data_IF_199446426733
#
_entry.id   IF_199446426733
#
_cell.length_a   1.000
_cell.length_b   1.000
_cell.length_c   1.000
_cell.angle_alpha   90.00
_cell.angle_beta   90.00
_cell.angle_gamma   90.00
#
_symmetry.space_group_name_H-M   'P 1'
#
loop_
_entity.id
_entity.type
_entity.pdbx_description
1 polymer ?
#
# COMPACT_ATOMS: atom_id res chain seq x y z
N UNK A 1 7.62 -32.60 33.03
CA UNK A 1 8.94 -32.86 31.93
C UNK A 1 8.95 -31.51 31.07
N UNK A 2 9.86 -30.75 31.22
CA UNK A 2 9.92 -29.55 30.45
C UNK A 2 10.34 -29.80 28.70
N UNK A 3 9.91 -29.62 27.99
CA UNK A 3 10.33 -29.87 26.74
C UNK A 3 11.55 -28.39 26.30
N UNK A 4 12.87 -28.77 26.40
CA UNK A 4 13.70 -27.57 26.04
C UNK A 4 13.22 -27.61 24.34
N UNK A 5 13.64 -25.82 24.39
CA UNK A 5 13.23 -25.73 23.12
C UNK A 5 14.58 -25.79 22.38
N UNK A 6 14.71 -26.48 21.56
CA UNK A 6 16.02 -26.67 20.55
C UNK A 6 16.21 -25.26 19.58
N UNK A 7 16.83 -24.37 20.04
CA UNK A 7 17.05 -22.96 19.46
C UNK A 7 18.72 -22.91 18.52
N UNK A 8 18.52 -24.13 16.94
CA UNK A 8 19.38 -24.29 16.24
C UNK A 8 18.65 -24.48 14.83
N UNK A 9 17.76 -23.72 14.55
CA UNK A 9 17.45 -23.39 13.08
C UNK A 9 17.36 -21.57 13.01
N UNK A 10 18.44 -21.16 12.64
CA UNK A 10 18.36 -19.71 11.84
C UNK A 10 17.54 -19.70 10.68
N UNK A 11 16.56 -19.53 10.76
CA UNK A 11 15.48 -18.58 9.65
C UNK A 11 15.97 -17.47 9.48
N UNK A 12 17.03 -17.12 8.64
CA UNK A 12 17.54 -15.70 8.19
C UNK A 12 16.11 -15.25 7.69
N UNK A 13 15.44 -14.32 8.78
CA UNK A 13 14.84 -13.50 7.81
C UNK A 13 15.16 -12.71 6.95
N UNK A 14 14.73 -12.54 5.65
CA UNK A 14 14.96 -12.52 4.15
C UNK A 14 15.29 -10.47 4.78
N UNK A 15 14.83 -10.07 5.37
CA UNK A 15 15.45 -8.52 6.08
C UNK A 15 16.63 -8.09 6.18
N UNK A 16 17.25 -9.36 7.07
CA UNK A 16 18.69 -9.17 7.82
C UNK A 16 19.86 -9.07 7.16
N UNK A 17 19.59 -9.15 5.85
CA UNK A 17 20.53 -9.55 4.81
C UNK A 17 20.52 -8.06 3.43
N UNK A 18 20.12 -6.92 3.77
CA UNK A 18 20.30 -5.96 3.03
C UNK A 18 21.54 -4.54 3.91
N UNK A 19 22.40 -4.50 3.74
CA UNK A 19 23.44 -3.29 3.90
C UNK A 19 22.65 -2.50 2.55
N UNK A 20 21.75 -2.09 2.79
CA UNK A 20 21.30 -0.73 1.67
C UNK A 20 21.69 0.44 3.07
N UNK A 21 21.62 1.51 1.80
CA UNK A 21 21.83 2.72 2.94
C UNK A 21 20.37 3.15 3.77
N UNK A 22 19.29 2.64 2.22
CA UNK A 22 18.43 3.03 2.20
C UNK A 22 17.31 1.90 2.46
N UNK A 23 16.44 1.80 3.26
CA UNK A 23 15.58 0.97 3.57
C UNK A 23 14.16 0.71 2.88
N UNK A 24 14.03 -0.28 2.32
CA UNK A 24 12.73 -0.40 1.37
C UNK A 24 11.42 -1.20 2.26
N UNK A 25 10.18 -0.64 2.71
CA UNK A 25 9.69 -1.91 3.14
C UNK A 25 8.77 -2.69 2.04
N UNK A 26 8.74 -3.95 3.31
CA UNK A 26 8.52 -5.08 2.06
C UNK A 26 6.66 -5.03 2.00
N UNK A 27 6.62 -5.40 0.56
CA UNK A 27 4.49 -5.38 0.62
C UNK A 27 4.68 -6.26 -0.69
N UNK A 28 3.55 -6.91 -0.68
CA UNK A 28 2.83 -7.20 -2.32
C UNK A 28 1.55 -7.15 -2.64
N UNK A 29 1.36 -5.77 -2.45
CA UNK A 29 0.38 -4.77 -2.43
C UNK A 29 0.93 -4.17 -4.18
N UNK A 30 -0.04 -4.83 -4.93
CA UNK A 30 -0.02 -4.48 -6.65
C UNK A 30 -0.14 -3.16 -7.00
N UNK A 31 1.31 -2.81 -7.86
CA UNK A 31 1.52 -1.85 -8.20
C UNK A 31 2.52 -0.49 -7.62
N UNK A 32 3.45 -1.11 -6.42
CA UNK A 32 4.33 -0.97 -5.16
C UNK A 32 5.11 -0.56 -6.32
N UNK A 33 6.20 0.96 -6.29
CA UNK A 33 7.02 0.98 -6.60
C UNK A 33 8.84 0.63 -5.96
N UNK A 34 8.48 -0.38 -5.22
CA UNK A 34 9.45 -0.90 -4.25
C UNK A 34 11.04 -1.13 -4.76
N UNK A 35 10.91 -1.96 -6.07
CA UNK A 35 12.02 -1.94 -7.39
C UNK A 35 12.27 -1.13 -8.42
N UNK A 36 11.56 0.41 -8.25
CA UNK A 36 12.50 1.28 -9.34
C UNK A 36 12.22 2.81 -8.61
N UNK A 37 11.97 2.71 -6.95
CA UNK A 37 12.54 3.55 -6.19
C UNK A 37 13.93 3.98 -6.37
N UNK A 38 14.85 3.29 -6.53
CA UNK A 38 16.14 4.03 -6.66
C UNK A 38 16.25 4.69 -8.06
N UNK A 39 15.61 3.88 -9.24
CA UNK A 39 15.78 4.37 -10.82
C UNK A 39 14.75 5.68 -10.45
N UNK A 40 13.78 6.00 -9.64
CA UNK A 40 12.51 7.38 -9.74
C UNK A 40 13.96 7.96 -9.13
N UNK A 41 14.63 8.10 -8.02
CA UNK A 41 15.46 8.50 -7.13
C UNK A 41 16.51 8.93 -8.00
N UNK A 42 17.01 8.21 -8.67
CA UNK A 42 18.26 8.70 -9.48
C UNK A 42 18.23 10.09 -10.73
N UNK A 43 16.89 9.81 -11.14
CA UNK A 43 16.19 10.85 -11.91
C UNK A 43 15.92 12.22 -11.51
N UNK A 44 15.67 12.25 -10.29
CA UNK A 44 15.21 13.42 -9.55
C UNK A 44 15.82 14.33 -8.12
N UNK A 45 16.72 13.78 -7.96
CA UNK A 45 17.95 13.93 -6.98
C UNK A 45 18.39 14.68 -7.51
N UNK A 46 18.43 15.45 -8.22
CA UNK A 46 19.28 16.67 -9.03
C UNK A 46 18.59 17.61 -8.82
N UNK A 47 17.14 17.69 -9.10
CA UNK A 47 16.43 18.53 -8.94
C UNK A 47 15.97 19.39 -7.35
N UNK A 48 16.12 20.50 -7.68
CA UNK A 48 16.25 21.72 -6.82
C UNK A 48 14.59 21.26 -5.81
N UNK A 49 14.48 20.71 -4.89
CA UNK A 49 13.61 20.80 -4.22
C UNK A 49 13.62 20.35 -2.78
N UNK A 50 12.92 20.53 -1.82
CA UNK A 50 13.09 20.32 -0.63
C UNK A 50 12.03 19.40 0.25
N UNK A 51 10.53 19.72 0.00
CA UNK A 51 9.38 19.07 0.14
C UNK A 51 8.87 18.32 -0.88
N UNK A 52 8.20 17.48 -1.24
CA UNK A 52 7.62 16.36 -1.78
C UNK A 52 6.11 16.33 -1.46
N UNK A 53 5.36 16.24 -2.32
CA UNK A 53 3.76 15.61 -2.15
C UNK A 53 3.75 14.14 -2.84
N UNK A 54 3.74 13.04 -2.59
CA UNK A 54 3.33 11.45 -2.63
C UNK A 54 1.82 11.58 -3.08
N UNK A 55 1.15 12.10 -3.81
CA UNK A 55 -0.04 12.39 -3.94
C UNK A 55 -1.15 11.22 -4.65
N UNK A 56 -0.47 10.35 -4.44
CA UNK A 56 -1.53 8.92 -5.07
C UNK A 56 -0.43 7.89 -3.84
N UNK A 57 -0.28 7.80 -3.04
CA UNK A 57 0.64 7.07 -2.20
C UNK A 57 0.48 5.49 -2.07
N UNK A 58 -0.32 5.49 -1.92
CA UNK A 58 -0.32 3.77 -2.04
C UNK A 58 0.35 3.24 -0.98
N UNK A 59 1.59 2.39 -1.36
CA UNK A 59 2.28 1.32 -0.71
C UNK A 59 3.32 2.39 0.60
N UNK A 60 2.63 4.00 -0.37
CA UNK A 60 3.95 4.72 0.69
C UNK A 60 5.51 4.82 0.37
N UNK A 61 6.03 3.61 -0.90
CA UNK A 61 7.64 3.69 -0.79
C UNK A 61 8.07 4.62 -1.46
N UNK A 62 7.56 5.40 -2.13
CA UNK A 62 8.38 6.88 -2.85
C UNK A 62 8.23 8.02 -1.59
N UNK A 63 7.54 8.02 -1.14
CA UNK A 63 7.18 9.06 -0.06
C UNK A 63 8.84 8.86 0.80
N UNK A 64 8.44 7.16 1.46
CA UNK A 64 9.14 6.94 2.74
C UNK A 64 10.78 7.43 1.94
N UNK A 65 10.62 6.51 0.45
CA UNK A 65 12.44 7.14 0.28
C UNK A 65 12.40 8.34 0.22
N UNK A 66 11.96 9.21 0.02
CA UNK A 66 11.96 10.66 -0.22
C UNK A 66 12.31 11.44 0.98
N UNK A 67 11.80 10.69 2.34
CA UNK A 67 12.03 10.80 3.74
C UNK A 67 13.24 10.60 4.41
N UNK A 68 13.68 9.37 3.68
CA UNK A 68 14.98 8.81 4.05
C UNK A 68 16.15 9.67 3.49
N UNK A 69 15.76 10.19 2.37
CA UNK A 69 16.88 11.25 1.63
C UNK A 69 16.32 12.50 2.28
N UNK A 70 15.73 13.64 3.06
CA UNK A 70 15.86 14.26 3.92
C UNK A 70 14.84 15.31 3.78
N UNK A 71 14.32 14.76 2.94
CA UNK A 71 12.77 15.61 2.28
C UNK A 71 11.82 15.90 3.15
N UNK A 72 10.98 17.12 3.52
CA UNK A 72 9.78 16.89 4.04
C UNK A 72 8.99 16.38 2.85
N UNK A 73 8.20 15.06 3.60
CA UNK A 73 7.67 14.41 2.51
C UNK A 73 5.84 14.70 3.46
N UNK A 74 4.92 15.05 2.09
CA UNK A 74 3.41 15.26 2.45
C UNK A 74 3.06 13.78 1.84
N UNK A 75 2.20 12.42 2.53
CA UNK A 75 1.80 11.83 1.61
C UNK A 75 -0.01 12.17 1.75
N UNK A 76 -0.45 11.17 0.81
CA UNK A 76 -1.70 11.51 0.38
C UNK A 76 -2.20 10.03 -0.22
N UNK A 77 -3.64 9.14 0.40
CA UNK A 77 -3.94 8.32 -0.43
C UNK A 77 -5.79 8.69 -0.35
N UNK A 78 -6.47 8.47 -1.20
CA UNK A 78 -7.83 8.60 -0.54
C UNK A 78 -8.17 6.98 0.09
N UNK A 79 -7.67 6.39 0.00
CA UNK A 79 -8.03 5.14 0.66
C UNK A 79 -7.44 4.61 2.06
N UNK A 80 -8.19 4.63 3.02
CA UNK A 80 -8.29 5.06 4.65
C UNK A 80 -6.91 3.80 5.10
N UNK A 81 -7.10 3.15 4.40
CA UNK A 81 -6.17 1.71 4.58
C UNK A 81 -4.64 2.03 4.48
N UNK A 82 -4.22 3.04 2.58
CA UNK A 82 -3.39 3.82 2.58
C UNK A 82 -2.72 4.78 3.48
N UNK A 83 -3.90 5.43 3.41
CA UNK A 83 -3.67 6.65 5.01
C UNK A 83 -2.77 6.29 5.99
N UNK A 84 -3.30 4.68 6.88
CA UNK A 84 -2.61 4.50 8.07
C UNK A 84 -0.69 4.66 7.60
N UNK A 85 -0.65 3.58 6.46
CA UNK A 85 -0.02 2.96 5.83
C UNK A 85 1.58 4.15 5.71
N UNK A 86 1.04 5.69 5.58
CA UNK A 86 1.44 6.71 5.47
C UNK A 86 1.65 6.97 6.61
N UNK A 87 0.70 7.65 7.63
CA UNK A 87 1.25 7.61 9.14
C UNK A 87 1.92 6.69 9.58
N UNK A 88 2.25 5.67 8.86
CA UNK A 88 3.09 4.28 9.97
C UNK A 88 4.76 4.89 9.49
N UNK A 89 4.51 5.07 8.07
CA UNK A 89 6.04 5.21 7.43
C UNK A 89 6.63 7.05 7.79
N UNK A 90 5.72 7.33 7.05
CA UNK A 90 6.34 8.98 6.72
C UNK A 90 6.25 10.00 7.91
N UNK A 91 4.61 10.25 8.57
CA UNK A 91 4.29 10.93 9.40
C UNK A 91 5.34 10.20 10.41
N UNK A 92 5.16 8.95 11.53
CA UNK A 92 5.79 8.56 12.68
C UNK A 92 7.22 8.74 12.39
N UNK A 93 7.70 9.47 13.55
CA UNK A 93 9.22 9.72 13.48
C UNK A 93 10.15 8.92 14.06
N UNK A 94 9.09 8.67 15.45
CA UNK A 94 9.89 8.04 16.83
C UNK A 94 9.18 7.07 17.29
N UNK A 95 8.01 6.86 17.00
CA UNK A 95 6.55 6.14 17.97
C UNK A 95 6.90 4.24 17.33
N UNK A 96 6.85 3.54 18.24
CA UNK A 96 7.52 2.23 18.19
C UNK A 96 6.37 1.76 18.48
N UNK A 97 5.97 0.32 18.84
CA UNK A 97 5.11 -1.02 19.62
C UNK A 97 6.19 -1.89 20.14
N UNK A 98 6.00 -1.53 21.72
CA UNK A 98 6.72 -2.51 22.18
C UNK A 98 5.65 -3.78 22.52
N UNK A 99 6.96 -4.97 22.44
CA UNK A 99 6.58 -6.37 22.56
C UNK A 99 5.30 -6.55 23.57
N UNK A 100 5.58 -6.05 24.87
CA UNK A 100 3.87 -6.57 25.53
C UNK A 100 2.96 -5.34 25.08
N UNK A 101 3.00 -4.14 24.42
CA UNK A 101 1.67 -3.54 23.45
C UNK A 101 1.65 -4.51 22.15
N UNK A 102 2.22 -5.66 21.72
CA UNK A 102 1.78 -6.23 20.63
C UNK A 102 1.65 -7.62 21.19
N UNK A 103 1.58 -8.16 22.60
CA UNK A 103 1.13 -9.04 23.48
C UNK A 103 -0.34 -8.65 23.46
N UNK A 104 -0.69 -7.36 24.07
CA UNK A 104 -2.11 -7.19 24.19
C UNK A 104 -2.67 -6.76 23.03
N UNK A 105 -2.61 -6.87 21.96
CA UNK A 105 -2.75 -6.52 20.65
C UNK A 105 -3.64 -8.30 20.08
N UNK A 106 -2.87 -9.34 20.15
CA UNK A 106 -3.25 -10.45 20.24
C UNK A 106 -3.67 -11.37 21.01
N UNK A 107 -4.20 -10.75 22.32
CA UNK A 107 -4.76 -11.17 23.14
C UNK A 107 -6.17 -10.67 23.63
N UNK A 108 -7.18 -11.68 24.03
CA UNK A 108 -8.39 -11.45 23.73
C UNK A 108 -8.76 -11.12 25.21
N UNK A 109 -8.80 -9.47 26.15
CA UNK A 109 -9.69 -9.11 26.94
C UNK A 109 -10.62 -9.18 27.59
N UNK A 110 -10.90 -9.94 28.61
CA UNK A 110 -12.10 -10.59 29.30
C UNK A 110 -13.34 -9.39 29.37
N UNK A 111 -12.51 -8.41 29.04
CA UNK A 111 -13.39 -7.03 29.78
C UNK A 111 -14.14 -6.69 28.58
N UNK A 112 -13.73 -6.98 27.35
CA UNK A 112 -14.77 -6.76 26.31
C UNK A 112 -15.25 -7.98 25.88
N UNK A 113 -16.98 -7.21 25.35
CA UNK A 113 -17.38 -8.63 24.12
C UNK A 113 -16.45 -8.05 22.84
N UNK A 114 -16.09 -9.31 21.61
CA UNK A 114 -16.24 -9.03 21.26
C UNK A 114 -16.92 -9.84 19.89
N UNK A 115 -17.07 -8.53 19.12
CA UNK A 115 -17.61 -9.11 17.54
C UNK A 115 -17.18 -9.88 17.02
N UNK A 116 -18.31 -10.86 16.08
CA UNK A 116 -17.62 -11.67 15.58
C UNK A 116 -17.87 -11.05 13.44
N UNK A 117 -18.12 -9.76 12.99
CA UNK A 117 -18.27 -9.89 11.92
C UNK A 117 -17.53 -10.13 10.84
N UNK A 118 -16.26 -10.24 10.69
CA UNK A 118 -15.62 -10.75 9.69
C UNK A 118 -15.88 -12.61 9.70
N UNK A 119 -15.84 -13.15 10.60
CA UNK A 119 -16.31 -14.50 10.92
C UNK A 119 -17.50 -15.08 10.20
N UNK A 120 -18.63 -13.81 10.35
CA UNK A 120 -20.11 -14.23 10.23
C UNK A 120 -20.09 -13.89 8.62
N UNK A 121 -19.08 -13.01 8.56
CA UNK A 121 -19.52 -12.67 6.55
C UNK A 121 -18.37 -12.74 5.76
N UNK A 122 -17.28 -13.14 5.95
CA UNK A 122 -16.41 -13.65 5.22
C UNK A 122 -16.24 -15.55 4.84
N UNK A 123 -16.92 -15.57 5.75
CA UNK A 123 -16.60 -17.70 5.63
C UNK A 123 -16.50 -17.90 4.60
N UNK A 124 -15.31 -18.73 4.08
CA UNK A 124 -15.34 -19.08 3.00
C UNK A 124 -14.20 -18.46 1.83
N UNK A 125 -14.56 -16.97 2.35
CA UNK A 125 -14.44 -15.74 1.46
C UNK A 125 -12.81 -15.78 1.08
N UNK A 126 -11.90 -15.25 1.70
CA UNK A 126 -10.80 -15.47 1.98
C UNK A 126 -9.50 -15.80 3.41
N UNK A 127 -10.06 -15.90 4.07
CA UNK A 127 -9.31 -16.75 4.99
C UNK A 127 -10.42 -18.00 5.86
N UNK A 128 -9.62 -18.51 6.29
CA UNK A 128 -10.59 -19.82 7.35
C UNK A 128 -11.01 -19.17 8.68
N UNK A 129 -11.95 -19.95 9.32
CA UNK A 129 -13.12 -19.62 10.37
C UNK A 129 -12.28 -19.34 11.54
N UNK A 130 -11.10 -19.77 11.92
CA UNK A 130 -9.92 -19.70 12.80
C UNK A 130 -9.50 -18.24 12.46
N UNK A 131 -9.13 -18.09 11.61
CA UNK A 131 -8.22 -16.93 10.58
C UNK A 131 -9.14 -15.43 10.70
N UNK A 132 -10.40 -15.68 10.55
CA UNK A 132 -11.35 -14.87 10.55
C UNK A 132 -11.58 -14.29 11.88
N UNK A 133 -11.96 -15.30 12.97
CA UNK A 133 -12.16 -14.87 14.37
C UNK A 133 -10.68 -14.26 14.86
N UNK A 134 -9.79 -14.43 14.76
CA UNK A 134 -8.08 -14.20 15.02
C UNK A 134 -8.50 -12.21 14.21
N UNK A 135 -8.85 -12.00 13.10
CA UNK A 135 -8.88 -11.05 12.62
C UNK A 135 -10.17 -10.27 13.21
N UNK A 136 -11.30 -10.76 13.65
CA UNK A 136 -12.28 -9.87 14.44
C UNK A 136 -11.48 -9.46 15.71
N UNK A 137 -10.72 -10.08 16.47
CA UNK A 137 -10.29 -9.83 17.60
C UNK A 137 -9.21 -8.85 17.64
N UNK A 138 -8.07 -9.02 16.66
CA UNK A 138 -7.08 -7.87 16.32
C UNK A 138 -7.36 -6.55 15.89
N UNK A 139 -8.60 -6.21 15.43
CA UNK A 139 -8.92 -5.54 14.51
C UNK A 139 -9.81 -4.34 16.15
N UNK A 140 -10.54 -5.20 16.48
CA UNK A 140 -11.20 -4.75 17.81
C UNK A 140 -10.07 -4.28 18.61
N UNK A 141 -8.90 -4.89 18.94
CA UNK A 141 -7.96 -4.47 19.72
C UNK A 141 -7.08 -3.45 19.11
N UNK A 142 -6.70 -3.21 17.94
CA UNK A 142 -6.24 -2.07 17.45
C UNK A 142 -7.21 -0.72 17.44
N UNK A 143 -8.30 -1.09 17.07
CA UNK A 143 -9.02 0.35 17.36
C UNK A 143 -9.23 1.32 18.67
N UNK A 144 -8.87 0.21 19.50
CA UNK A 144 -8.94 0.96 21.01
C UNK A 144 -7.36 1.64 21.32
N UNK A 145 -6.89 1.64 20.31
CA UNK A 145 -5.43 2.15 20.30
C UNK A 145 -5.46 3.76 20.51
N UNK A 146 -5.29 4.27 21.35
CA UNK A 146 -4.99 5.72 21.28
C UNK A 146 -4.51 6.70 20.41
N UNK A 147 -3.09 6.22 20.73
CA UNK A 147 -2.13 6.49 19.82
C UNK A 147 -2.45 6.27 18.38
N UNK A 148 -1.82 7.79 17.80
CA UNK A 148 -2.46 7.30 16.05
C UNK A 148 -1.56 6.56 15.41
N UNK A 149 -0.29 7.19 16.03
CA UNK A 149 1.25 5.97 15.54
C UNK A 149 1.20 4.46 15.70
N UNK A 150 0.77 4.42 16.72
CA UNK A 150 1.01 2.95 17.36
C UNK A 150 -0.23 2.11 16.65
N UNK A 151 -1.47 2.66 16.68
CA UNK A 151 -2.33 2.44 15.91
C UNK A 151 -2.08 2.30 14.20
N UNK A 152 -1.45 3.51 13.71
CA UNK A 152 -1.06 2.64 11.89
C UNK A 152 0.01 2.07 12.17
N UNK A 153 1.09 1.49 12.79
CA UNK A 153 1.99 0.47 12.84
C UNK A 153 1.03 -1.06 12.81
N UNK A 154 -0.05 -0.80 14.10
CA UNK A 154 -0.19 -2.17 13.70
C UNK A 154 -1.22 -2.39 12.61
N UNK A 155 -2.05 -1.39 12.26
CA UNK A 155 -2.77 -1.29 10.91
C UNK A 155 -1.98 -2.09 9.82
N UNK A 156 -0.47 -1.13 9.80
CA UNK A 156 0.47 -1.86 8.76
C UNK A 156 0.80 -3.27 8.71
N UNK A 157 1.08 -3.55 10.38
CA UNK A 157 1.36 -5.16 10.23
C UNK A 157 0.26 -5.85 10.08
N UNK A 158 -0.83 -5.92 10.11
CA UNK A 158 -2.08 -6.62 10.00
C UNK A 158 -2.61 -6.34 8.52
N UNK A 159 -2.06 -5.30 7.52
CA UNK A 159 -2.47 -5.05 6.25
C UNK A 159 -1.61 -6.27 5.50
N UNK A 160 -0.48 -6.11 6.09
CA UNK A 160 0.86 -7.25 5.09
C UNK A 160 0.41 -8.65 5.49
N UNK A 161 0.25 -9.07 6.72
CA UNK A 161 -0.16 -10.18 6.99
C UNK A 161 -1.42 -10.78 6.02
N UNK A 162 -2.45 -9.84 5.98
CA UNK A 162 -4.03 -10.41 5.22
C UNK A 162 -3.09 -10.54 3.60
N UNK A 163 -2.43 -9.54 2.71
CA UNK A 163 -2.10 -9.66 1.78
C UNK A 163 -1.13 -10.66 1.43
N UNK A 164 0.06 -11.05 2.60
CA UNK A 164 0.91 -11.93 2.09
C UNK A 164 0.04 -13.75 2.06
N UNK A 165 -0.99 -13.85 2.93
CA UNK A 165 -1.82 -15.10 3.44
C UNK A 165 -3.09 -15.19 2.43
N UNK A 166 -2.86 -14.26 1.54
CA UNK A 166 -4.25 -14.43 0.14
C UNK A 166 -3.51 -14.66 -1.12
N UNK A 167 -3.73 -15.70 -1.82
CA UNK A 167 -3.02 -15.78 -3.29
C UNK A 167 -3.39 -14.90 -3.68
N UNK A 168 -2.47 -14.82 -5.16
CA UNK A 168 -2.62 -13.42 -5.39
C UNK A 168 -2.51 -12.37 -5.22
N UNK A 169 -2.88 -11.87 -3.45
CA UNK A 169 -2.24 -10.65 -2.88
C UNK A 169 -3.34 -9.70 -3.10
N UNK A 170 -4.72 -10.33 -3.40
CA UNK A 170 -5.64 -9.20 -3.61
C UNK A 170 -7.05 -10.13 -3.36
N UNK A 171 -8.45 -8.85 -3.15
CA UNK A 171 -8.92 -9.57 -2.22
C UNK A 171 -10.34 -9.67 -3.50
N UNK A 172 -9.93 -9.22 -4.92
CA UNK A 172 -10.82 -9.47 -6.10
C UNK A 172 -11.82 -10.80 -6.54
N UNK A 173 -11.68 -11.27 -5.41
CA UNK A 173 -11.99 -12.73 -5.57
C UNK A 173 -12.07 -13.92 -4.79
N UNK A 174 -13.47 -14.53 -4.75
CA UNK A 174 -13.37 -15.86 -3.48
C UNK A 174 -12.84 -17.29 -3.99
N UNK A 175 -11.50 -17.27 -3.23
CA UNK A 175 -10.41 -18.03 -3.71
C UNK A 175 -9.55 -18.82 -2.72
N UNK A 176 -10.29 -18.93 -1.40
CA UNK A 176 -9.65 -19.58 -0.32
C UNK A 176 -9.48 -20.96 -0.38
N UNK A 177 -10.48 -21.65 -1.69
CA UNK A 177 -9.83 -23.19 -1.88
C UNK A 177 -8.52 -23.52 -2.59
N UNK A 178 -7.78 -22.18 -3.02
CA UNK A 178 -6.50 -22.31 -3.57
C UNK A 178 -5.10 -22.61 -2.42
N UNK A 179 -5.82 -22.31 -1.34
CA UNK A 179 -4.57 -22.60 -0.86
C UNK A 179 -4.53 -24.03 -0.13
N UNK A 180 -6.02 -24.51 -0.61
CA UNK A 180 -6.20 -26.68 0.20
C UNK A 180 -5.23 -27.27 -1.12
N UNK A 181 -5.89 -26.46 -2.18
CA UNK A 181 -5.51 -27.51 -3.30
C UNK A 181 -3.94 -28.05 -3.63
N UNK A 182 -4.66 -29.38 -4.11
CA UNK A 182 -3.18 -30.43 -4.18
C UNK A 182 -2.59 -29.97 -5.23
N UNK A 183 -1.51 -29.43 -5.41
CA UNK A 183 -0.74 -29.14 -6.90
C UNK A 183 0.44 -28.80 -6.59
N UNK A 184 0.85 -29.46 -7.67
CA UNK A 184 2.89 -29.27 -7.55
C UNK A 184 3.42 -27.83 -7.24
N UNK A 185 3.24 -27.40 -6.25
CA UNK A 185 3.58 -25.77 -6.17
C UNK A 185 5.19 -25.68 -6.69
N UNK A 186 5.78 -24.62 -7.58
CA UNK A 186 6.84 -24.29 -7.78
C UNK A 186 7.25 -23.28 -6.77
N UNK A 187 7.14 -22.52 -5.91
CA UNK A 187 7.35 -21.48 -4.98
C UNK A 187 6.46 -21.83 -3.38
N UNK A 188 7.35 -21.10 -2.64
CA UNK A 188 7.18 -21.10 -1.05
C UNK A 188 5.32 -20.28 -0.65
N UNK A 189 4.84 -19.96 -1.74
CA UNK A 189 3.31 -19.64 -1.45
C UNK A 189 2.39 -20.57 -0.16
N UNK A 190 3.12 -21.69 -0.22
CA UNK A 190 2.13 -22.72 0.98
C UNK A 190 2.29 -22.52 2.05
N UNK A 191 3.82 -22.27 2.26
CA UNK A 191 4.75 -21.99 3.61
C UNK A 191 4.11 -20.40 3.86
N UNK A 192 3.90 -19.62 3.49
CA UNK A 192 3.52 -18.53 3.81
C UNK A 192 1.96 -18.22 3.95
N UNK A 193 1.06 -19.31 3.20
CA UNK A 193 -0.02 -19.54 3.46
C UNK A 193 -0.66 -19.75 5.20
N UNK A 194 0.70 -21.23 4.97
CA UNK A 194 0.13 -21.90 6.12
C UNK A 194 0.74 -21.10 7.46
N UNK A 195 1.62 -20.54 7.19
CA UNK A 195 2.23 -19.71 9.04
C UNK A 195 0.92 -18.85 9.33
N UNK A 196 0.73 -19.02 10.80
CA UNK A 196 0.26 -17.91 11.53
C UNK A 196 -0.41 -16.60 10.95
N UNK A 197 -1.50 -16.28 10.98
CA UNK A 197 -1.90 -14.85 11.11
C UNK A 197 -0.79 -13.72 12.39
N UNK A 198 -1.10 -14.76 13.36
CA UNK A 198 0.03 -13.91 15.01
C UNK A 198 1.35 -13.78 14.34
N UNK A 199 1.82 -14.88 13.76
CA UNK A 199 3.15 -14.93 13.21
C UNK A 199 4.02 -14.07 12.23
N UNK A 200 2.98 -14.24 11.17
CA UNK A 200 2.89 -12.65 10.34
C UNK A 200 2.90 -11.41 10.52
N UNK A 201 2.32 -11.44 11.87
CA UNK A 201 1.68 -9.85 12.19
C UNK A 201 3.18 -9.31 13.29
N UNK A 202 3.40 -10.00 13.82
CA UNK A 202 4.93 -10.25 14.67
C UNK A 202 6.28 -9.54 13.63
N UNK A 203 6.46 -10.43 12.59
CA UNK A 203 7.21 -10.48 11.63
C UNK A 203 7.02 -8.68 11.20
N UNK A 204 5.46 -8.42 10.74
CA UNK A 204 5.56 -7.40 10.13
C UNK A 204 5.48 -6.54 11.11
N UNK A 205 5.33 -5.84 12.38
CA UNK A 205 5.49 -5.47 13.64
C UNK A 205 7.01 -5.05 13.45
N UNK A 206 7.97 -6.29 13.30
CA UNK A 206 9.43 -6.28 14.42
C UNK A 206 10.19 -5.28 12.36
N UNK A 207 9.62 -5.41 11.31
CA UNK A 207 9.68 -4.80 10.12
C UNK A 207 9.37 -3.07 10.43
N UNK A 208 8.39 -3.31 10.18
CA UNK A 208 7.83 -1.94 10.74
C UNK A 208 8.00 -0.72 11.69
N UNK A 209 8.79 -1.01 13.32
CA UNK A 209 9.21 -0.74 13.78
C UNK A 209 10.69 -0.24 13.68
N UNK A 210 11.44 -1.14 12.68
CA UNK A 210 12.58 -0.87 12.01
C UNK A 210 12.73 0.06 11.04
N UNK A 211 12.00 0.29 10.63
CA UNK A 211 11.67 1.34 9.28
C UNK A 211 11.07 2.87 10.19
N UNK A 212 10.69 3.01 11.05
CA UNK A 212 10.76 4.37 11.82
C UNK A 212 11.83 4.84 11.83
N UNK A 213 12.02 5.73 11.69
CA UNK A 213 12.99 6.91 10.97
C UNK A 213 12.35 8.01 11.09
N UNK A 214 13.13 8.89 11.88
CA UNK A 214 13.24 10.26 11.94
C UNK A 214 14.09 11.24 10.85
N UNK A 215 13.82 12.08 10.10
CA UNK A 215 15.08 13.18 8.98
C UNK A 215 14.70 14.29 9.57
N UNK A 216 14.24 14.01 10.73
CA UNK A 216 13.91 16.09 11.59
C UNK A 216 13.04 17.16 10.75
N UNK A 217 12.21 16.38 10.00
CA UNK A 217 11.09 17.51 9.22
C UNK A 217 10.00 17.06 9.51
N UNK A 218 8.84 18.21 9.53
CA UNK A 218 7.74 17.77 9.60
C UNK A 218 6.92 16.99 9.01
N UNK A 219 6.97 16.13 8.35
CA UNK A 219 6.20 15.05 7.64
C UNK A 219 4.93 15.19 7.63
N UNK A 220 3.53 14.47 7.36
CA UNK A 220 2.71 14.63 7.15
C UNK A 220 1.50 13.93 6.32
N UNK A 221 1.12 12.90 7.04
CA UNK A 221 -0.20 11.93 5.73
C UNK A 221 -1.60 12.31 5.81
N UNK A 222 -2.33 12.40 4.97
CA UNK A 222 -3.64 13.08 4.39
C UNK A 222 -4.24 11.68 4.02
N UNK A 223 -5.39 12.14 4.10
CA UNK A 223 -6.65 11.01 3.49
C UNK A 223 -7.56 11.52 2.35
N UNK A 224 -7.45 12.39 1.62
CA UNK A 224 -8.60 12.97 0.92
C UNK A 224 -8.48 12.81 -0.57
N UNK A 225 -8.79 13.26 -1.27
CA UNK A 225 -8.85 13.25 -2.74
C UNK A 225 -7.78 15.00 -3.22
N UNK A 226 -6.95 14.15 -3.92
CA UNK A 226 -6.00 14.80 -4.25
C UNK A 226 -6.20 16.45 -4.64
N UNK A 227 -7.73 16.59 -5.38
CA UNK A 227 -7.26 17.66 -5.63
C UNK A 227 -8.26 19.22 -4.34
N UNK A 228 -8.36 18.23 -3.35
CA UNK A 228 -8.81 18.56 -1.96
C UNK A 228 -7.52 19.21 -1.08
N UNK A 229 -5.94 18.22 -1.80
CA UNK A 229 -5.06 18.89 -1.18
C UNK A 229 -4.62 20.12 -0.96
N UNK A 230 -4.52 21.36 -0.10
CA UNK A 230 -3.98 22.62 -0.33
C UNK A 230 -2.64 22.64 0.28
N UNK A 231 -1.66 23.50 -0.59
CA UNK A 231 -0.22 23.92 -0.06
C UNK A 231 0.89 24.19 -1.36
N UNK A 232 1.92 24.38 -0.07
CA UNK A 232 2.84 24.28 -1.58
C UNK A 232 3.85 23.35 -1.23
N UNK A 233 4.09 23.00 -2.08
CA UNK A 233 4.83 21.78 -2.77
C UNK A 233 6.02 21.95 -3.42
N UNK A 234 7.68 21.56 -3.59
CA UNK A 234 8.65 21.59 -4.73
C UNK A 234 8.81 20.36 -5.50
N UNK A 235 7.89 19.57 -5.21
CA UNK A 235 7.46 18.49 -6.16
C UNK A 235 6.20 17.27 -5.95
N UNK A 236 5.73 17.15 -6.72
CA UNK A 236 4.43 16.49 -6.52
C UNK A 236 5.21 14.83 -7.46
N UNK A 237 4.47 13.97 -6.63
CA UNK A 237 4.90 12.87 -7.28
C UNK A 237 3.46 12.15 -8.08
N UNK A 238 3.14 11.76 -9.02
CA UNK A 238 1.90 11.09 -9.43
C UNK A 238 1.89 10.06 -9.88
N UNK A 239 1.47 8.98 -8.92
CA UNK A 239 1.17 7.54 -9.20
C UNK A 239 -0.26 6.87 -9.96
N UNK A 240 -1.33 7.89 -10.39
CA UNK A 240 -2.67 7.37 -10.43
C UNK A 240 -2.68 6.43 -10.77
N UNK A 241 -4.24 5.65 -10.73
CA UNK A 241 -4.38 4.04 -10.92
C UNK A 241 -4.44 4.57 -12.62
N UNK A 242 -4.40 3.38 -13.44
CA UNK A 242 -4.22 3.61 -14.55
C UNK A 242 -5.12 2.24 -15.67
N UNK A 243 -6.06 2.80 -16.49
CA UNK A 243 -6.69 1.87 -17.68
C UNK A 243 -5.86 1.65 -19.02
N UNK A 244 -5.27 0.42 -18.79
CA UNK A 244 -4.70 -0.06 -19.86
C UNK A 244 -5.32 -0.23 -21.40
N UNK A 245 -4.54 -0.31 -22.20
CA UNK A 245 -5.12 0.03 -24.04
C UNK A 245 -6.53 -0.93 -24.18
N UNK A 246 -6.54 -2.32 -22.90
CA UNK A 246 -7.64 -2.98 -23.21
C UNK A 246 -9.09 -2.54 -22.25
N UNK A 247 -8.93 -1.17 -22.20
CA UNK A 247 -10.34 -0.98 -21.37
C UNK A 247 -10.63 -1.23 -19.80
N UNK A 248 -9.31 -1.64 -19.56
CA UNK A 248 -9.27 -2.56 -18.12
C UNK A 248 -8.45 -1.94 -17.05
N UNK A 249 -9.21 -1.00 -16.18
CA UNK A 249 -8.34 -0.08 -15.15
C UNK A 249 -8.16 -1.03 -13.74
N UNK A 250 -7.32 -0.01 -13.11
CA UNK A 250 -6.78 -0.92 -11.78
C UNK A 250 -7.80 -0.16 -11.01
N UNK A 251 -8.38 -0.80 -10.17
CA UNK A 251 -9.81 -0.26 -9.04
C UNK A 251 -8.72 -0.87 -7.84
N UNK A 252 -8.29 0.22 -7.58
CA UNK A 252 -7.09 -0.35 -5.79
C UNK A 252 -8.60 -0.35 -4.73
N UNK A 253 -9.38 0.19 -5.16
CA UNK A 253 -10.54 0.22 -3.91
C UNK A 253 -11.41 -1.16 -3.98
N UNK A 254 -11.86 -1.78 -5.00
CA UNK A 254 -12.07 -3.01 -5.39
C UNK A 254 -10.87 -4.49 -4.84
N UNK A 255 -9.65 -4.12 -5.34
CA UNK A 255 -8.53 -4.92 -4.77
C UNK A 255 -8.46 -5.00 -3.60
N UNK A 256 -8.71 -4.02 -2.54
CA UNK A 256 -8.18 -3.63 -1.23
C UNK A 256 -9.23 -3.27 -0.17
N UNK A 257 -10.86 -4.05 -1.13
CA UNK A 257 -11.49 -3.30 -0.23
C UNK A 257 -11.87 -3.96 1.34
N UNK A 258 -11.17 -5.40 1.71
CA UNK A 258 -10.90 -5.69 3.15
C UNK A 258 -10.20 -4.75 3.47
N UNK A 259 -8.79 -4.51 3.09
CA UNK A 259 -8.01 -3.77 4.08
C UNK A 259 -8.65 -3.01 4.49
N UNK A 260 -10.05 -1.72 3.33
CA UNK A 260 -10.56 -0.65 3.65
C UNK A 260 -11.68 -1.13 5.02
N UNK A 261 -12.10 -1.91 4.37
CA UNK A 261 -13.14 -2.59 5.74
C UNK A 261 -12.17 -2.64 7.42
N UNK A 262 -11.36 -3.06 7.08
CA UNK A 262 -10.38 -3.21 8.69
C UNK A 262 -10.53 -2.21 9.36
N UNK A 263 -10.32 -1.22 8.33
CA UNK A 263 -10.08 0.40 9.48
C UNK A 263 -11.45 1.17 9.46
N UNK A 264 -13.02 0.31 8.90
CA UNK A 264 -13.75 0.78 9.05
C UNK A 264 -14.80 -0.28 9.43
N UNK A 265 -14.14 -0.74 10.40
CA UNK A 265 -15.00 -2.29 10.95
C UNK A 265 -16.72 -1.78 11.50
N UNK A 266 -17.17 -0.72 12.06
CA UNK A 266 -17.97 -0.99 12.58
C UNK A 266 -19.01 -0.09 11.68
N UNK A 267 -18.63 0.31 10.13
CA UNK A 267 -19.36 0.32 9.34
C UNK A 267 -19.34 -0.67 8.01
N UNK A 268 -18.75 -1.09 8.42
CA UNK A 268 -18.09 -2.16 7.31
C UNK A 268 -19.25 -2.64 6.53
N UNK A 269 -20.50 -3.32 7.04
CA UNK A 269 -21.38 -3.85 7.47
C UNK A 269 -22.55 -3.30 5.83
N UNK A 270 -22.52 -2.00 6.20
CA UNK A 270 -22.86 -1.20 4.87
C UNK A 270 -22.59 -1.00 3.65
N UNK A 271 -21.13 -1.29 3.66
CA UNK A 271 -20.34 -0.68 2.81
C UNK A 271 -19.98 -2.07 1.73
N UNK A 272 -20.45 -2.99 1.79
CA UNK A 272 -20.31 -4.25 1.21
C UNK A 272 -21.95 -4.81 0.25
N UNK A 273 -21.23 -5.00 -0.78
CA UNK A 273 -22.35 -5.48 -1.78
C UNK A 273 -22.70 -6.81 -1.94
N UNK A 274 -23.88 -7.28 -1.12
CA UNK A 274 -24.29 -8.61 -0.11
C UNK A 274 -24.69 -9.41 -1.65
N UNK A 275 -24.75 -8.88 -2.81
CA UNK A 275 -24.81 -9.42 -3.92
C UNK A 275 -24.11 -10.06 -4.78
N UNK A 276 -22.31 -9.93 -4.07
CA UNK A 276 -21.48 -9.98 -4.64
C UNK A 276 -20.49 -11.44 -4.07
N UNK A 277 -20.39 -12.39 -4.57
CA UNK A 277 -19.85 -13.36 -3.90
C UNK A 277 -18.40 -13.56 -3.28
N UNK A 278 -17.78 -12.07 -3.40
CA UNK A 278 -16.20 -12.03 -2.41
C UNK A 278 -16.91 -10.62 -2.10
N UNK A 279 -18.18 -10.33 -1.94
CA UNK A 279 -18.19 -9.32 -0.55
C UNK A 279 -17.62 -8.08 -0.76
N UNK A 280 -17.15 -7.73 -2.13
CA UNK A 280 -16.57 -6.36 -2.15
C UNK A 280 -17.79 -5.18 -2.08
N UNK A 281 -17.11 -4.38 -2.07
CA UNK A 281 -17.69 -2.99 -1.62
C UNK A 281 -18.68 -2.18 -3.07
N UNK A 282 -19.80 -1.79 -2.52
CA UNK A 282 -20.49 -0.90 -3.97
C UNK A 282 -19.71 -0.19 -4.35
N UNK A 283 -19.65 -0.75 -5.96
CA UNK A 283 -19.00 0.33 -6.78
C UNK A 283 -19.31 2.18 -6.37
N UNK A 284 -17.82 2.71 -6.81
CA UNK A 284 -18.13 4.32 -6.90
C UNK A 284 -17.69 4.87 -8.52
N UNK A 285 -17.80 5.83 -8.81
CA UNK A 285 -17.99 7.14 -9.66
C UNK A 285 -16.76 7.12 -10.25
N UNK A 286 -15.18 6.24 -9.66
CA UNK A 286 -14.25 7.20 -9.54
C UNK A 286 -13.68 7.42 -10.88
N UNK A 287 -13.24 8.78 -11.30
CA UNK A 287 -12.78 9.08 -12.48
C UNK A 287 -11.94 8.80 -13.09
N UNK A 288 -10.68 8.59 -12.05
CA UNK A 288 -9.46 7.89 -12.77
C UNK A 288 -8.98 6.04 -12.67
N UNK A 289 -10.71 6.01 -12.57
CA UNK A 289 -11.00 4.18 -13.35
C UNK A 289 -12.19 4.57 -14.12
N UNK A 290 -12.24 6.04 -15.38
CA UNK A 290 -13.01 5.55 -16.18
C UNK A 290 -12.09 6.31 -17.38
N UNK A 291 -11.80 5.53 -18.87
CA UNK A 291 -11.14 6.05 -19.66
C UNK A 291 -11.79 7.02 -20.06
N UNK A 292 -13.11 7.54 -20.06
CA UNK A 292 -13.55 8.88 -20.79
C UNK A 292 -12.65 10.31 -19.75
N UNK A 293 -12.60 9.98 -19.04
CA UNK A 293 -12.64 11.05 -17.85
C UNK A 293 -10.79 11.25 -17.23
N UNK A 294 -10.28 10.23 -17.38
CA UNK A 294 -8.74 10.27 -16.71
C UNK A 294 -8.24 11.42 -17.51
N UNK A 295 -7.87 10.77 -18.90
CA UNK A 295 -7.10 12.92 -19.48
C UNK A 295 -7.49 13.79 -18.84
N UNK A 296 -8.87 14.03 -18.70
CA UNK A 296 -9.06 15.21 -18.10
C UNK A 296 -8.68 15.66 -17.02
N UNK A 297 -9.04 14.32 -15.78
CA UNK A 297 -8.39 14.43 -14.44
C UNK A 297 -6.99 15.20 -14.70
N UNK A 298 -5.82 14.50 -15.27
CA UNK A 298 -4.45 14.70 -15.36
C UNK A 298 -4.26 15.87 -15.27
N UNK A 299 -5.13 16.82 -16.59
CA UNK A 299 -4.61 18.16 -16.84
C UNK A 299 -5.18 18.94 -15.63
N UNK A 300 -6.34 18.22 -14.75
CA UNK A 300 -6.85 19.32 -13.92
C UNK A 300 -5.56 19.15 -12.86
N UNK A 301 -5.27 17.66 -12.55
CA UNK A 301 -4.25 17.83 -11.50
C UNK A 301 -3.10 18.63 -11.97
N UNK A 302 -2.02 18.79 -13.24
CA UNK A 302 -1.04 19.37 -13.52
C UNK A 302 -1.30 20.69 -13.68
N UNK A 303 -2.53 21.59 -13.98
CA UNK A 303 -3.18 22.61 -13.45
C UNK A 303 -2.83 22.95 -12.21
N UNK A 304 -3.58 22.43 -10.99
CA UNK A 304 -3.40 22.29 -10.05
C UNK A 304 -2.08 22.66 -9.48
N UNK A 305 -1.38 21.55 -9.74
CA UNK A 305 0.03 21.65 -9.50
C UNK A 305 1.38 21.98 -10.11
N UNK A 306 0.59 23.41 -10.88
CA UNK A 306 1.29 24.00 -12.26
C UNK A 306 2.81 24.75 -11.94
N UNK A 307 3.08 25.12 -10.39
CA UNK A 307 3.64 25.37 -9.62
C UNK A 307 4.91 25.08 -9.03
N UNK A 308 4.45 23.43 -8.75
CA UNK A 308 5.42 22.30 -8.84
C UNK A 308 6.27 21.72 -9.58
N UNK A 309 7.41 21.15 -9.53
CA UNK A 309 8.30 20.02 -10.05
C UNK A 309 7.12 18.94 -9.97
N UNK A 310 6.57 18.15 -11.12
CA UNK A 310 5.87 17.15 -11.34
C UNK A 310 6.33 15.77 -12.36
N UNK A 311 6.29 14.84 -11.24
CA UNK A 311 7.04 13.87 -11.87
C UNK A 311 5.97 12.33 -11.69
N UNK A 312 5.89 12.04 -12.74
CA UNK A 312 4.32 11.33 -13.21
C UNK A 312 5.27 10.00 -13.38
N UNK A 313 4.79 8.78 -12.59
CA UNK A 313 5.26 7.31 -13.23
C UNK A 313 3.65 6.86 -13.74
N UNK A 314 3.79 6.19 -14.84
CA UNK A 314 2.70 6.04 -15.26
C UNK A 314 3.12 4.43 -16.57
N UNK A 315 2.49 3.93 -17.09
CA UNK A 315 2.61 2.09 -17.89
C UNK A 315 2.40 2.87 -19.16
N UNK A 316 3.08 2.18 -19.98
CA UNK A 316 3.66 2.62 -21.31
C UNK A 316 2.08 2.14 -22.22
N UNK A 317 1.52 1.26 -21.51
CA UNK A 317 -0.15 0.44 -22.37
C UNK A 317 -1.12 1.24 -21.38
N UNK A 318 -0.86 2.47 -21.05
CA UNK A 318 -1.90 3.00 -20.58
C UNK A 318 -2.87 4.19 -20.83
N UNK A 319 -3.96 4.01 -20.96
CA UNK A 319 -5.14 5.31 -21.55
C UNK A 319 -4.64 6.41 -19.86
N UNK A 320 -4.55 7.79 -20.72
CA UNK A 320 -4.15 7.92 -21.99
C UNK A 320 -2.77 7.87 -22.29
N UNK A 321 -2.69 7.73 -23.12
CA UNK A 321 -0.90 7.43 -24.07
C UNK A 321 0.05 8.28 -23.59
N UNK A 322 1.42 7.71 -23.08
CA UNK A 322 2.24 8.67 -22.76
C UNK A 322 2.42 10.26 -23.40
N UNK A 323 2.23 10.09 -25.03
CA UNK A 323 2.60 11.29 -25.73
C UNK A 323 1.47 12.34 -25.44
N UNK A 324 0.19 11.61 -25.46
CA UNK A 324 -1.12 12.33 -24.78
C UNK A 324 -0.70 13.45 -23.18
N UNK A 325 -0.28 12.30 -22.28
CA UNK A 325 0.55 12.61 -21.13
C UNK A 325 1.48 13.77 -21.16
N UNK A 326 2.38 13.66 -21.91
CA UNK A 326 3.71 14.55 -22.33
C UNK A 326 3.30 15.81 -23.17
N UNK A 327 1.96 15.46 -23.79
CA UNK A 327 1.49 17.23 -24.78
C UNK A 327 1.03 18.04 -23.60
N UNK A 328 -0.17 16.97 -22.90
CA UNK A 328 -1.00 17.96 -21.93
C UNK A 328 0.23 18.41 -20.78
N UNK A 329 1.57 18.15 -19.93
CA UNK A 329 1.94 18.71 -19.19
C UNK A 329 2.82 19.96 -20.23
N UNK A 330 3.34 19.92 -21.56
CA UNK A 330 4.08 21.26 -21.78
C UNK A 330 2.94 22.09 -22.00
N UNK A 331 1.92 22.15 -22.09
CA UNK A 331 0.65 23.11 -21.51
C UNK A 331 1.16 23.98 -20.22
N UNK A 332 1.85 23.78 -19.54
CA UNK A 332 2.29 24.07 -17.68
C UNK A 332 3.46 24.02 -17.49
N UNK A 333 4.46 23.48 -18.10
CA UNK A 333 5.82 23.07 -18.12
C UNK A 333 6.59 23.14 -19.12
N UNK A 334 7.97 24.29 -19.05
CA UNK A 334 8.61 24.41 -19.50
C UNK A 334 9.91 24.05 -20.37
N UNK A 335 10.08 22.31 -19.31
CA UNK A 335 10.64 21.50 -19.56
C UNK A 335 10.08 20.19 -19.78
N UNK A 336 9.58 19.38 -20.22
CA UNK A 336 9.33 18.11 -20.11
C UNK A 336 10.37 17.30 -21.06
N UNK A 337 10.66 16.07 -19.48
CA UNK A 337 11.81 15.01 -19.85
C UNK A 337 10.98 13.46 -19.73
N UNK A 338 11.47 12.77 -20.74
CA UNK A 338 10.76 11.27 -20.43
C UNK A 338 11.32 9.95 -20.43
N UNK A 339 11.42 9.53 -19.09
CA UNK A 339 12.34 8.18 -19.32
C UNK A 339 11.64 7.03 -18.99
N UNK A 340 12.01 6.13 -20.23
CA UNK A 340 11.43 4.57 -20.31
C UNK A 340 12.66 3.95 -19.10
N UNK A 341 11.91 3.04 -18.18
CA UNK A 341 12.26 1.59 -17.88
C UNK A 341 12.13 0.74 -17.95
N UNK A 342 13.42 0.37 -19.02
CA UNK A 342 13.14 -1.10 -19.90
C UNK A 342 13.44 -2.00 -19.20
N UNK A 343 13.20 -3.17 -19.64
CA UNK A 343 13.34 -4.26 -19.29
C UNK A 343 12.45 -4.73 -17.63
N UNK A 344 11.43 -4.05 -16.95
CA UNK A 344 10.59 -4.23 -16.05
C UNK A 344 9.76 -5.30 -16.25
N UNK A 345 9.76 -6.60 -16.12
CA UNK A 345 8.52 -7.32 -16.64
C UNK A 345 7.85 -7.62 -15.48
N UNK A 346 6.47 -7.49 -15.35
CA UNK A 346 5.17 -7.53 -14.66
C UNK A 346 5.49 -9.31 -14.36
N UNK A 347 5.18 -9.59 -12.97
CA UNK A 347 5.44 -11.34 -12.87
C UNK A 347 3.65 -11.92 -13.67
N UNK A 348 3.91 -12.69 -14.75
CA UNK A 348 3.12 -13.10 -14.98
C UNK A 348 2.03 -12.38 -16.51
N UNK A 349 3.25 -11.39 -16.71
CA UNK A 349 2.64 -10.45 -17.92
C UNK A 349 3.61 -11.23 -19.39
N UNK A 350 2.45 -11.49 -20.62
CA UNK A 350 3.27 -12.12 -21.74
C UNK A 350 3.75 -10.57 -22.30
N UNK A 351 3.30 -9.21 -21.89
CA UNK A 351 3.28 -8.20 -22.91
C UNK A 351 4.56 -7.34 -22.04
N UNK A 352 5.48 -6.68 -22.97
CA UNK A 352 6.08 -5.76 -23.17
C UNK A 352 5.58 -4.58 -22.56
N UNK A 353 5.54 -4.21 -21.64
CA UNK A 353 4.46 -3.33 -20.66
C UNK A 353 5.80 -2.69 -20.13
N UNK A 354 6.45 -1.37 -20.04
CA UNK A 354 7.57 -0.63 -19.49
C UNK A 354 6.86 0.13 -18.44
N UNK A 355 8.00 0.76 -17.43
CA UNK A 355 7.08 1.92 -16.36
C UNK A 355 8.08 2.82 -17.34
N UNK A 356 7.49 4.36 -17.01
CA UNK A 356 7.67 5.38 -17.92
C UNK A 356 7.83 6.35 -16.67
N UNK A 357 8.74 7.31 -16.56
CA UNK A 357 8.78 8.40 -15.71
C UNK A 357 9.21 9.39 -16.70
N UNK A 358 8.01 10.55 -16.31
CA UNK A 358 7.77 12.02 -16.85
C UNK A 358 8.24 12.49 -15.95
N UNK A 359 9.23 13.60 -16.33
CA UNK A 359 9.37 15.15 -15.25
C UNK A 359 9.50 15.85 -16.15
N UNK A 360 8.19 17.03 -15.44
CA UNK A 360 8.09 18.73 -15.85
C UNK A 360 8.55 19.26 -14.55
N UNK A 361 9.37 20.56 -15.45
CA UNK A 361 9.63 21.68 -14.91
C UNK A 361 9.20 23.01 -15.55
#
# INVERSE_FOLDING_TARGET
MARKYDIKKQFVLPFLEQFQEVRIPTTRYQGSKAKLVDRIWENIKDLGFASALDAFGGTGVVGYYLKQHGKRVFYNDYLKSNYYIGVALIENNNIRLSEHEVERLLTKDPKYDYRSFIAKTFKDVYYTDEENQWLDMVVQNIERLKNIYKKALAYYALFQACLVKRPFNLFHRKNLHLRFAEVKRTFGNKATWDKSFEEHFMDFIREINYLVCDNGKENKAYNLDVFEINGDFDLVYIDPPYTSLKGISVDYKNFYHFLEGLVNYEKWGSMIDRRTINKRFYRDNNPWNNKLKIRMKFRDLFEKFRDSILVISYRSDGIPSIQQIESDLRLFKKRVRVHKFDNYKYVLSNSTTSEVLMIGE
#
